data_IF_320728218562
#
_entry.id   IF_320728218562
#
_cell.length_a   1.000
_cell.length_b   1.000
_cell.length_c   1.000
_cell.angle_alpha   90.00
_cell.angle_beta   90.00
_cell.angle_gamma   90.00
#
_symmetry.space_group_name_H-M   'P 1'
#
loop_
_entity.id
_entity.type
_entity.pdbx_description
1 polymer ?
#
# COMPACT_ATOMS: atom_id res chain seq x y z
N UNK A 1 8.30 25.37 24.54
CA UNK A 1 7.73 24.33 25.61
C UNK A 1 6.82 23.10 25.16
N UNK A 2 6.72 21.58 25.41
CA UNK A 2 6.47 20.85 25.12
C UNK A 2 4.95 20.24 26.39
N UNK A 3 3.80 20.55 25.93
CA UNK A 3 2.84 19.85 26.86
C UNK A 3 2.49 18.75 26.76
N UNK A 4 2.39 18.00 27.16
CA UNK A 4 1.51 16.76 27.49
C UNK A 4 -0.14 17.01 27.42
N UNK A 5 -0.78 16.88 26.48
CA UNK A 5 -2.42 16.72 26.33
C UNK A 5 -2.78 15.57 25.73
N UNK A 6 -3.41 14.78 26.80
CA UNK A 6 -3.93 13.41 26.18
C UNK A 6 -5.14 13.63 25.09
N UNK A 7 -5.80 14.61 25.92
CA UNK A 7 -6.77 14.93 24.76
C UNK A 7 -6.86 15.16 23.35
N UNK A 8 -5.79 15.09 23.00
CA UNK A 8 -5.28 15.04 21.48
C UNK A 8 -4.87 13.46 20.94
N UNK A 9 -4.90 13.05 21.66
CA UNK A 9 -4.89 10.95 21.45
C UNK A 9 -6.31 11.09 20.64
N UNK A 10 -6.03 10.73 19.37
CA UNK A 10 -7.00 9.65 18.64
C UNK A 10 -6.84 8.38 19.45
N UNK A 11 -7.56 7.86 19.88
CA UNK A 11 -8.17 6.19 19.85
C UNK A 11 -8.21 5.99 18.53
N UNK A 12 -7.27 5.20 18.10
CA UNK A 12 -7.54 4.37 16.90
C UNK A 12 -8.02 3.05 16.83
N UNK A 13 -8.81 2.83 16.19
CA UNK A 13 -9.30 1.23 15.55
C UNK A 13 -8.05 0.26 15.72
N UNK A 14 -7.85 -0.83 16.36
CA UNK A 14 -7.29 -1.55 15.90
C UNK A 14 -7.45 -2.32 15.00
N UNK A 15 -6.77 -2.36 13.64
CA UNK A 15 -6.62 -3.05 12.21
C UNK A 15 -7.58 -4.63 12.79
N UNK A 16 -8.27 -5.53 11.99
CA UNK A 16 -8.59 -6.00 12.26
C UNK A 16 -8.83 -7.51 10.91
N UNK A 17 -9.00 -8.53 11.11
CA UNK A 17 -8.89 -9.05 10.11
C UNK A 17 -10.14 -8.76 9.15
N UNK A 18 -9.61 -9.09 7.48
CA UNK A 18 -10.76 -8.01 6.81
C UNK A 18 -10.29 -8.01 5.33
N UNK A 19 -11.06 -6.98 4.93
CA UNK A 19 -10.42 -6.32 3.19
C UNK A 19 -10.57 -5.19 3.13
N UNK A 20 -9.48 -4.32 3.06
CA UNK A 20 -9.21 -2.64 2.97
C UNK A 20 -8.94 -2.40 1.79
N UNK A 21 -9.16 -1.18 1.70
CA UNK A 21 -8.75 -0.53 -0.11
C UNK A 21 -7.85 0.84 0.65
N UNK A 22 -6.65 0.08 -0.04
CA UNK A 22 -5.30 0.58 0.47
C UNK A 22 -4.75 1.46 -0.65
N UNK A 23 -3.97 2.57 -0.56
CA UNK A 23 -3.08 2.69 -1.22
C UNK A 23 -1.28 2.44 -1.10
N UNK A 24 -0.71 2.16 -2.21
CA UNK A 24 0.57 1.94 -1.87
C UNK A 24 1.10 3.04 -1.52
N UNK A 25 1.76 3.03 -0.24
CA UNK A 25 1.88 3.99 0.22
C UNK A 25 3.65 4.58 0.48
N UNK A 26 4.46 3.56 0.50
CA UNK A 26 5.78 3.30 0.64
C UNK A 26 6.57 2.03 0.64
N UNK A 27 8.16 2.09 -0.15
CA UNK A 27 8.43 0.90 0.32
C UNK A 27 9.56 1.49 0.25
N UNK A 28 11.01 0.22 1.38
CA UNK A 28 12.13 0.43 0.96
C UNK A 28 12.60 -0.98 0.62
N UNK A 29 13.96 -0.82 0.39
CA UNK A 29 15.19 -2.03 -0.61
C UNK A 29 15.96 -2.78 0.81
N UNK A 30 15.71 -3.85 1.31
CA UNK A 30 16.23 -4.42 1.91
C UNK A 30 17.02 -5.38 1.77
N UNK A 31 17.74 -6.19 2.50
CA UNK A 31 18.87 -7.12 2.64
C UNK A 31 17.88 -7.89 3.83
N UNK A 32 17.57 -9.28 3.75
CA UNK A 32 17.51 -9.98 4.57
C UNK A 32 18.36 -10.37 5.94
N UNK A 33 18.50 -10.60 6.59
CA UNK A 33 19.49 -11.44 7.55
C UNK A 33 19.84 -12.49 6.47
N UNK A 34 19.12 -13.77 6.33
CA UNK A 34 19.43 -15.06 5.34
C UNK A 34 20.20 -14.50 4.18
N UNK A 35 20.40 -13.74 3.75
CA UNK A 35 21.10 -12.82 2.75
C UNK A 35 19.99 -12.40 1.23
N UNK A 36 18.67 -12.88 1.06
CA UNK A 36 17.79 -12.45 0.57
C UNK A 36 17.89 -10.90 -0.04
N UNK A 37 17.89 -10.36 -1.16
CA UNK A 37 16.69 -9.04 -0.57
C UNK A 37 15.18 -9.01 -0.81
N UNK A 38 15.09 -7.77 -1.04
CA UNK A 38 13.28 -7.64 -0.44
C UNK A 38 13.18 -6.45 -0.69
N UNK A 39 11.91 -6.32 -1.42
CA UNK A 39 10.81 -4.64 -1.57
C UNK A 39 10.13 -5.17 -0.30
N UNK A 40 10.18 -4.01 0.79
CA UNK A 40 9.17 -4.23 1.56
C UNK A 40 8.27 -2.94 1.94
N UNK A 41 6.96 -3.03 1.61
CA UNK A 41 6.00 -2.40 0.56
C UNK A 41 5.07 -1.92 2.36
N UNK A 42 5.25 -0.82 2.18
CA UNK A 42 4.16 -0.21 3.49
C UNK A 42 2.59 0.12 2.50
N UNK A 43 2.04 -0.27 2.95
CA UNK A 43 0.34 0.61 2.73
C UNK A 43 -0.85 1.52 3.77
N UNK A 44 -1.15 2.30 2.78
CA UNK A 44 -2.08 3.31 3.92
C UNK A 44 -3.79 2.93 3.57
N UNK A 45 -4.61 2.57 4.68
CA UNK A 45 -5.60 2.55 4.20
C UNK A 45 -6.33 3.76 4.03
N UNK A 46 -7.12 3.67 2.84
CA UNK A 46 -7.94 4.45 2.05
C UNK A 46 -8.43 5.83 2.83
N UNK A 47 -8.49 7.14 2.94
CA UNK A 47 -9.25 7.81 3.79
C UNK A 47 -10.44 8.20 2.96
N UNK A 48 -10.25 8.40 1.54
CA UNK A 48 -11.20 8.41 0.38
C UNK A 48 -12.20 7.50 0.18
N UNK A 49 -12.69 6.42 0.92
CA UNK A 49 -13.34 5.31 0.87
C UNK A 49 -13.57 5.10 2.14
N UNK A 50 -15.28 5.22 2.25
CA UNK A 50 -15.84 4.62 3.54
C UNK A 50 -15.59 3.10 3.93
N UNK A 51 -14.49 3.35 4.78
CA UNK A 51 -13.96 1.39 5.39
C UNK A 51 -13.81 2.30 7.06
N UNK A 52 -13.49 1.07 8.01
CA UNK A 52 -12.93 1.03 9.24
C UNK A 52 -11.20 1.46 8.83
N UNK A 53 -10.87 1.42 9.86
CA UNK A 53 -9.53 2.28 10.18
C UNK A 53 -8.34 3.17 9.32
N UNK A 54 -9.74 4.23 8.56
CA UNK A 54 -8.99 5.09 7.50
C UNK A 54 -7.89 5.67 7.58
N UNK A 55 -6.41 5.93 7.03
CA UNK A 55 -5.37 6.74 7.28
C UNK A 55 -4.37 5.75 7.83
N UNK A 56 -4.88 4.61 8.47
CA UNK A 56 -3.90 3.68 9.09
C UNK A 56 -3.03 2.97 8.19
N UNK A 57 -1.92 2.56 8.64
CA UNK A 57 -0.69 2.27 7.95
C UNK A 57 -1.01 0.55 7.94
N UNK A 58 -0.69 -0.09 7.26
CA UNK A 58 -0.57 -1.83 6.84
C UNK A 58 0.96 -1.79 6.71
N UNK A 59 1.65 -2.05 7.96
CA UNK A 59 3.56 -2.12 7.50
C UNK A 59 4.03 -3.49 7.28
N UNK A 60 5.42 -2.92 6.84
CA UNK A 60 6.51 -4.31 6.32
C UNK A 60 6.16 -5.76 5.61
N UNK A 61 4.94 -5.07 4.73
CA UNK A 61 4.74 -6.34 3.44
C UNK A 61 5.86 -7.16 2.53
N UNK A 62 6.36 -8.00 3.05
CA UNK A 62 8.14 -8.13 2.99
C UNK A 62 7.78 -9.17 1.36
N UNK A 63 8.45 -8.55 0.30
CA UNK A 63 8.10 -8.94 -1.22
C UNK A 63 9.86 -9.41 -0.65
N UNK A 64 10.18 -11.04 -0.62
CA UNK A 64 11.66 -11.48 -0.78
C UNK A 64 11.82 -12.02 -2.50
N UNK A 65 13.31 -11.12 -3.45
CA UNK A 65 13.42 -11.62 -4.39
C UNK A 65 13.78 -13.12 -4.19
N UNK A 66 13.00 -14.28 -4.79
CA UNK A 66 13.77 -15.57 -5.02
C UNK A 66 12.64 -15.94 -6.22
N UNK A 67 13.01 -17.22 -6.70
CA UNK A 67 12.11 -17.88 -7.53
C UNK A 67 11.18 -18.51 -7.11
N UNK A 68 10.80 -18.84 -5.46
CA UNK A 68 9.99 -19.27 -4.68
C UNK A 68 8.81 -18.55 -4.45
N UNK A 69 9.01 -16.97 -4.64
CA UNK A 69 8.30 -16.19 -3.48
C UNK A 69 7.69 -15.16 -5.63
N UNK A 70 8.32 -15.33 -6.20
CA UNK A 70 8.09 -14.55 -7.26
C UNK A 70 6.92 -14.37 -7.70
N UNK A 71 6.41 -15.64 -7.13
CA UNK A 71 4.47 -15.25 -7.36
C UNK A 71 3.64 -14.29 -6.46
N UNK A 72 4.31 -13.83 -5.84
CA UNK A 72 3.96 -12.49 -4.67
C UNK A 72 3.62 -11.11 -5.67
N UNK A 73 5.35 -10.90 -6.54
CA UNK A 73 5.35 -9.69 -7.22
C UNK A 73 4.23 -10.08 -8.16
N UNK A 74 3.86 -11.00 -8.57
CA UNK A 74 3.08 -10.96 -9.89
C UNK A 74 1.97 -11.09 -9.51
N UNK A 75 0.83 -11.67 -8.45
CA UNK A 75 0.03 -10.90 -7.52
C UNK A 75 -0.02 -9.69 -7.10
N UNK A 76 0.67 -9.07 -6.88
CA UNK A 76 0.88 -7.54 -6.16
C UNK A 76 0.40 -6.88 -8.05
N UNK A 77 1.27 -7.16 -8.93
CA UNK A 77 1.42 -6.54 -10.20
C UNK A 77 0.05 -6.54 -10.95
N UNK A 78 -0.74 -8.11 -10.87
CA UNK A 78 -1.96 -7.86 -11.24
C UNK A 78 -3.42 -7.06 -10.23
N UNK A 79 -3.14 -7.04 -8.96
CA UNK A 79 -4.02 -6.05 -8.06
C UNK A 79 -3.93 -4.61 -8.91
N UNK A 80 -2.22 -4.31 -8.99
CA UNK A 80 -2.29 -2.93 -9.63
C UNK A 80 -2.20 -2.56 -10.98
N UNK A 81 -2.74 -4.11 -11.51
CA UNK A 81 -3.78 -3.66 -12.91
C UNK A 81 -1.91 -3.41 -14.26
N UNK A 82 -1.08 -3.83 -13.71
CA UNK A 82 0.00 -3.54 -15.10
C UNK A 82 0.18 -4.30 -15.99
N UNK A 83 0.09 -3.80 -17.22
CA UNK A 83 -0.04 -4.76 -18.00
C UNK A 83 0.48 -6.18 -18.39
N UNK A 84 -0.62 -6.94 -19.02
CA UNK A 84 0.60 -8.59 -19.10
C UNK A 84 1.75 -8.27 -19.49
N UNK A 85 2.94 -9.10 -19.54
CA UNK A 85 4.24 -8.95 -20.29
C UNK A 85 4.98 -7.91 -20.00
N UNK A 86 4.77 -6.97 -19.25
CA UNK A 86 5.23 -5.94 -19.09
C UNK A 86 6.74 -6.06 -17.94
N UNK A 87 7.75 -5.56 -18.83
CA UNK A 87 8.90 -6.18 -17.99
C UNK A 87 10.27 -4.84 -17.48
N UNK A 88 10.04 -5.61 -15.85
CA UNK A 88 11.22 -4.30 -15.44
C UNK A 88 12.14 -4.44 -15.48
N UNK A 89 13.21 -2.99 -15.24
CA UNK A 89 14.92 -3.87 -15.17
C UNK A 89 15.36 -3.96 -13.67
N UNK A 90 14.43 -3.80 -13.60
CA UNK A 90 14.74 -3.89 -11.67
C UNK A 90 13.21 -4.06 -10.58
N UNK A 91 13.96 -4.82 -9.37
CA UNK A 91 12.37 -4.74 -7.88
C UNK A 91 12.49 -3.34 -7.94
N UNK A 92 13.32 -2.41 -7.76
CA UNK A 92 13.57 -0.69 -7.81
C UNK A 92 12.44 -0.28 -8.93
N UNK A 93 12.73 -0.41 -9.99
CA UNK A 93 11.37 0.11 -11.16
C UNK A 93 10.27 -0.30 -11.37
N UNK A 94 10.36 -1.80 -10.66
CA UNK A 94 8.61 -2.43 -10.18
C UNK A 94 7.92 -1.88 -8.82
N UNK A 95 8.98 -1.24 -8.33
CA UNK A 95 8.61 -0.65 -6.80
C UNK A 95 7.96 0.69 -7.08
N UNK A 96 8.94 1.26 -8.23
CA UNK A 96 8.18 2.88 -8.25
C UNK A 96 7.20 2.61 -8.89
N UNK A 97 7.02 1.96 -10.12
CA UNK A 97 5.64 2.11 -10.77
C UNK A 97 4.37 1.47 -9.71
N UNK A 98 4.92 0.83 -8.95
CA UNK A 98 3.76 0.26 -7.88
C UNK A 98 3.20 1.05 -6.98
N UNK A 99 3.90 2.54 -6.46
CA UNK A 99 3.79 2.91 -5.49
C UNK A 99 2.56 3.69 -6.06
N UNK A 100 1.69 4.38 -5.13
CA UNK A 100 0.71 5.29 -5.79
C UNK A 100 -0.51 4.64 -5.97
N UNK A 101 -0.30 3.04 -6.40
CA UNK A 101 -1.45 1.99 -6.70
C UNK A 101 -2.37 1.77 -5.87
N UNK A 102 -3.38 1.98 -6.21
CA UNK A 102 -5.04 1.53 -5.69
C UNK A 102 -4.98 0.01 -5.51
N UNK A 103 -5.34 -0.47 -4.17
CA UNK A 103 -5.23 -2.10 -4.01
C UNK A 103 -6.57 -2.81 -3.22
N UNK A 104 -6.97 -3.55 -3.08
CA UNK A 104 -7.99 -4.43 -2.44
C UNK A 104 -6.75 -5.35 -1.89
N UNK A 105 -6.32 -5.11 -0.21
CA UNK A 105 -5.68 -6.22 0.70
C UNK A 105 -6.66 -7.07 1.39
N UNK A 106 -6.79 -8.58 1.19
CA UNK A 106 -7.02 -9.81 2.62
C UNK A 106 -6.13 -9.36 3.69
N UNK A 107 -6.03 -8.95 5.14
CA UNK A 107 -5.37 -9.00 6.22
C UNK A 107 -6.10 -9.79 7.04
N UNK A 108 -4.56 -10.36 8.09
CA UNK A 108 -5.04 -11.10 8.89
C UNK A 108 -3.87 -10.55 10.11
N UNK A 109 -4.36 -10.83 11.42
CA UNK A 109 -2.91 -10.95 12.28
C UNK A 109 -2.12 -11.76 12.19
N UNK A 110 -1.10 -11.52 12.54
CA UNK A 110 0.21 -12.42 12.79
C UNK A 110 -0.33 -12.94 14.40
N UNK A 111 0.98 -14.13 14.84
CA UNK A 111 1.19 -14.24 16.27
C UNK A 111 1.25 -13.25 17.59
N UNK A 112 1.78 -11.71 16.78
CA UNK A 112 2.04 -11.25 17.36
C UNK A 112 0.60 -9.80 17.56
N UNK A 113 -0.19 -10.23 17.12
CA UNK A 113 -1.39 -9.22 16.27
C UNK A 113 -0.92 -8.05 15.74
N UNK A 114 -0.15 -8.29 14.88
CA UNK A 114 0.28 -7.09 13.85
C UNK A 114 -0.75 -7.57 12.33
N UNK A 115 -0.98 -6.76 11.42
CA UNK A 115 -1.77 -6.95 10.45
C UNK A 115 -0.83 -7.14 9.38
N UNK A 116 -1.01 -8.49 9.02
CA UNK A 116 -0.09 -9.11 7.28
C UNK A 116 -1.10 -9.61 6.23
N UNK A 117 -0.85 -8.90 5.59
CA UNK A 117 -1.47 -8.87 4.04
C UNK A 117 -1.55 -10.66 3.89
N UNK A 118 -2.25 -10.97 3.52
CA UNK A 118 -3.10 -12.11 2.52
C UNK A 118 -2.64 -12.54 1.35
N UNK A 119 -3.26 -11.90 0.68
CA UNK A 119 -3.51 -11.68 -0.51
C UNK A 119 -4.44 -10.27 -1.05
N UNK A 120 -3.61 -10.07 -2.55
CA UNK A 120 -4.10 -8.70 -3.56
C UNK A 120 -4.98 -8.92 -4.03
N UNK A 121 -6.32 -7.93 -4.07
CA UNK A 121 -7.32 -7.70 -4.98
C UNK A 121 -7.22 -6.60 -6.27
N UNK A 122 -7.81 -6.66 -7.00
CA UNK A 122 -7.80 -5.38 -7.95
C UNK A 122 -8.89 -4.86 -6.82
N UNK A 123 -8.84 -3.12 -6.88
CA UNK A 123 -9.52 -2.20 -5.97
C UNK A 123 -10.82 -2.03 -6.78
N UNK A 124 -11.89 -1.79 -5.82
CA UNK A 124 -13.25 -1.92 -6.32
C UNK A 124 -13.70 -0.28 -5.98
N UNK A 125 -12.95 0.54 -5.58
CA UNK A 125 -13.37 1.73 -5.38
C UNK A 125 -13.01 2.74 -6.60
N UNK A 126 -13.57 3.38 -7.13
CA UNK A 126 -12.93 4.79 -8.13
C UNK A 126 -11.58 5.36 -7.51
N UNK A 127 -11.22 5.70 -8.58
CA UNK A 127 -9.92 6.50 -8.28
C UNK A 127 -10.66 8.30 -7.75
N UNK A 128 -10.14 8.49 -6.58
CA UNK A 128 -10.12 9.88 -6.32
C UNK A 128 -10.74 10.98 -6.92
N UNK A 129 -11.90 11.42 -6.86
CA UNK A 129 -12.49 12.89 -8.06
C UNK A 129 -11.29 13.87 -7.35
N UNK A 130 -9.96 14.14 -8.04
CA UNK A 130 -9.72 15.60 -7.80
C UNK A 130 -10.40 16.46 -8.30
N UNK A 131 -11.14 17.06 -7.69
CA UNK A 131 -11.52 18.19 -7.90
C UNK A 131 -10.90 19.53 -8.05
N UNK A 132 -9.80 19.32 -9.04
CA UNK A 132 -8.86 21.13 -9.13
C UNK A 132 -10.01 21.59 -9.73
N UNK A 133 -9.99 22.90 -9.05
CA UNK A 133 -11.02 24.20 -9.91
C UNK A 133 -10.09 24.91 -10.82
N UNK A 134 -10.19 24.27 -12.15
CA UNK A 134 -9.65 24.74 -13.10
C UNK A 134 -9.92 26.30 -13.02
N UNK A 135 -9.26 27.36 -12.84
CA UNK A 135 -9.43 28.67 -12.93
C UNK A 135 -9.33 29.09 -14.35
N UNK A 136 -9.98 29.94 -15.20
CA UNK A 136 -10.06 30.13 -16.07
C UNK A 136 -8.25 31.17 -16.69
N UNK A 137 -8.11 31.62 -15.41
CA UNK A 137 -6.37 32.12 -15.67
C UNK A 137 -5.90 31.33 -16.06
N UNK A 138 -5.82 29.90 -15.96
CA UNK A 138 -4.73 28.69 -15.81
C UNK A 138 -4.48 28.32 -17.41
N UNK A 139 -5.75 28.20 -18.01
CA UNK A 139 -5.49 28.20 -19.77
C UNK A 139 -5.33 29.48 -20.33
N UNK A 140 -3.84 29.19 -21.30
CA UNK A 140 -3.30 30.24 -21.95
C UNK A 140 -3.76 30.20 -23.68
N UNK A 141 -4.77 31.41 -23.28
CA UNK A 141 -4.94 31.74 -24.90
C UNK A 141 -4.28 32.68 -25.23
#
# INVERSE_FOLDING_TARGET
MFKVDHSQVKEFETIKPGEYEVIVHNYELKKAQSGNNRVVVDYEIRSDVEQSCQGQKILFDNFTVSKKTMWRFQAASKAAQFPDGIQFGSFKEWADAFLNKHLRLSVKLNNNNYPEVQSFKVSQASAPVISTPINDSDVPF
#
